data_IF_324588033691
#
_entry.id   IF_324588033691
#
_cell.length_a   1.000
_cell.length_b   1.000
_cell.length_c   1.000
_cell.angle_alpha   90.00
_cell.angle_beta   90.00
_cell.angle_gamma   90.00
#
_symmetry.space_group_name_H-M   'P 1'
#
loop_
_entity.id
_entity.type
_entity.pdbx_description
1 polymer ?
#
# COMPACT_ATOMS: atom_id res chain seq x y z
N UNK A 1 -0.75 -7.19 -26.40
CA UNK A 1 -0.98 -8.91 -27.13
C UNK A 1 -0.28 -9.29 -25.85
N UNK A 2 -1.61 -10.50 -26.08
CA UNK A 2 -1.64 -11.55 -24.92
C UNK A 2 -0.67 -12.79 -24.74
N UNK A 3 0.17 -13.04 -24.58
CA UNK A 3 1.36 -14.01 -24.73
C UNK A 3 0.83 -15.18 -23.26
N UNK A 4 0.79 -16.14 -23.31
CA UNK A 4 1.27 -16.65 -22.18
C UNK A 4 2.61 -16.40 -21.44
N UNK A 5 2.86 -16.94 -20.50
CA UNK A 5 3.28 -16.42 -19.22
C UNK A 5 4.75 -17.77 -19.60
N UNK A 6 4.43 -18.78 -19.44
CA UNK A 6 5.48 -20.01 -19.31
C UNK A 6 6.47 -19.84 -20.50
N UNK A 7 6.60 -20.04 -21.54
CA UNK A 7 7.51 -19.64 -22.38
C UNK A 7 8.59 -18.26 -22.15
N UNK A 8 7.74 -17.30 -21.73
CA UNK A 8 8.79 -15.85 -21.12
C UNK A 8 9.18 -16.30 -19.83
N UNK A 9 9.03 -17.30 -19.04
CA UNK A 9 9.47 -17.41 -18.01
C UNK A 9 10.16 -18.52 -18.10
N UNK A 10 10.74 -19.55 -19.29
CA UNK A 10 11.44 -20.59 -19.77
C UNK A 10 12.24 -20.09 -19.91
N UNK A 11 12.26 -18.82 -20.92
CA UNK A 11 13.38 -17.74 -21.35
C UNK A 11 14.00 -17.22 -20.78
N UNK A 12 13.50 -16.57 -19.86
CA UNK A 12 14.46 -15.61 -18.36
C UNK A 12 14.41 -16.53 -17.68
N UNK A 13 14.61 -17.73 -17.21
CA UNK A 13 15.55 -18.56 -16.44
C UNK A 13 17.13 -19.00 -17.19
N UNK A 14 16.40 -19.20 -19.01
CA UNK A 14 17.80 -19.36 -19.43
C UNK A 14 18.52 -18.04 -19.25
N UNK A 15 18.05 -17.06 -19.46
CA UNK A 15 18.88 -15.79 -19.01
C UNK A 15 19.66 -15.80 -17.56
N UNK A 16 19.10 -16.03 -16.38
CA UNK A 16 19.01 -16.27 -15.74
C UNK A 16 20.61 -17.11 -15.24
N UNK A 17 19.91 -18.54 -16.00
CA UNK A 17 21.22 -19.28 -15.89
C UNK A 17 22.59 -18.94 -16.22
N UNK A 18 22.82 -18.15 -17.53
CA UNK A 18 23.73 -17.43 -17.89
C UNK A 18 24.77 -16.74 -17.12
N UNK A 19 23.68 -15.91 -16.12
CA UNK A 19 24.29 -14.95 -15.29
C UNK A 19 24.99 -15.99 -13.83
N UNK A 20 23.63 -16.74 -13.25
CA UNK A 20 24.48 -17.77 -12.99
C UNK A 20 25.61 -18.01 -12.86
N UNK A 21 25.85 -19.09 -14.37
CA UNK A 21 26.95 -19.55 -14.62
C UNK A 21 28.55 -18.30 -14.31
N UNK A 22 28.03 -17.53 -14.56
CA UNK A 22 29.48 -16.39 -14.92
C UNK A 22 30.14 -16.80 -16.29
N UNK A 23 29.87 -17.49 -16.81
CA UNK A 23 30.98 -17.92 -17.62
C UNK A 23 31.45 -16.11 -18.95
N UNK A 24 32.49 -16.88 -19.65
CA UNK A 24 32.95 -15.15 -20.49
C UNK A 24 31.87 -15.08 -21.46
N UNK A 25 31.88 -13.74 -22.06
CA UNK A 25 31.23 -13.05 -22.84
C UNK A 25 31.31 -13.66 -24.54
N UNK A 26 32.03 -14.81 -24.81
CA UNK A 26 31.93 -15.39 -25.97
C UNK A 26 30.72 -15.50 -26.61
N UNK A 27 30.66 -15.28 -27.67
CA UNK A 27 29.57 -15.65 -28.18
C UNK A 27 28.73 -17.18 -28.63
N UNK A 28 29.86 -18.30 -28.99
CA UNK A 28 29.36 -19.42 -28.85
C UNK A 28 28.77 -19.88 -27.68
N UNK A 29 29.82 -19.67 -26.59
CA UNK A 29 29.41 -19.91 -25.05
C UNK A 29 28.22 -19.78 -24.52
N UNK A 30 27.79 -18.25 -24.49
CA UNK A 30 26.50 -17.60 -24.34
C UNK A 30 25.38 -19.06 -25.27
N UNK A 31 25.66 -18.98 -26.64
CA UNK A 31 24.95 -19.58 -26.93
C UNK A 31 24.19 -20.96 -26.82
N UNK A 32 25.70 -21.82 -26.18
CA UNK A 32 25.13 -23.12 -25.71
C UNK A 32 24.85 -23.11 -24.65
N UNK A 33 25.06 -22.05 -23.60
CA UNK A 33 24.21 -21.93 -22.20
C UNK A 33 22.85 -21.74 -22.42
N UNK A 34 22.40 -20.99 -22.88
CA UNK A 34 21.26 -20.34 -23.74
C UNK A 34 20.15 -21.28 -23.74
N UNK A 35 20.91 -22.43 -24.29
CA UNK A 35 20.09 -23.51 -25.22
C UNK A 35 20.19 -24.70 -23.75
N UNK A 36 21.12 -24.76 -23.37
CA UNK A 36 21.07 -25.78 -21.90
C UNK A 36 20.11 -24.86 -20.60
N UNK A 37 20.13 -23.69 -20.76
CA UNK A 37 19.26 -23.11 -20.09
C UNK A 37 17.69 -23.01 -20.47
N UNK A 38 17.32 -23.03 -21.58
CA UNK A 38 16.01 -23.46 -22.34
C UNK A 38 15.35 -24.43 -22.23
N UNK A 39 16.32 -25.66 -22.33
CA UNK A 39 16.30 -27.19 -22.32
C UNK A 39 15.79 -27.21 -20.58
N UNK A 40 16.45 -26.71 -19.86
CA UNK A 40 16.06 -26.89 -18.21
C UNK A 40 15.06 -26.15 -17.53
N UNK A 41 14.72 -25.09 -18.24
CA UNK A 41 14.15 -24.30 -17.89
C UNK A 41 12.29 -24.19 -18.40
N UNK A 42 11.97 -24.69 -19.64
CA UNK A 42 11.28 -24.90 -20.26
C UNK A 42 10.15 -26.00 -19.72
N UNK A 43 10.81 -27.39 -19.20
CA UNK A 43 9.99 -27.89 -18.66
C UNK A 43 9.88 -27.47 -17.10
N UNK A 44 10.75 -26.87 -16.51
CA UNK A 44 10.20 -26.37 -15.14
C UNK A 44 9.20 -25.33 -14.89
N UNK A 45 9.08 -24.23 -16.14
CA UNK A 45 8.48 -23.59 -16.55
C UNK A 45 7.09 -23.51 -16.47
N UNK A 46 7.20 -25.23 -17.83
CA UNK A 46 5.80 -26.07 -17.93
C UNK A 46 5.02 -26.48 -16.81
N UNK A 47 5.95 -27.13 -15.82
CA UNK A 47 5.26 -27.98 -14.64
C UNK A 47 4.86 -26.71 -13.55
N UNK A 48 5.65 -25.90 -13.26
CA UNK A 48 4.99 -23.95 -12.55
C UNK A 48 4.42 -23.70 -12.93
N UNK A 49 4.01 -23.64 -14.42
CA UNK A 49 3.04 -22.35 -14.84
C UNK A 49 1.73 -22.48 -14.10
N UNK A 50 1.35 -23.10 -13.09
CA UNK A 50 0.11 -22.95 -12.25
C UNK A 50 0.58 -22.28 -11.15
N UNK A 51 1.08 -21.90 -10.85
CA UNK A 51 1.74 -20.47 -9.81
C UNK A 51 2.18 -19.27 -10.36
N UNK A 52 2.62 -19.38 -11.90
CA UNK A 52 2.52 -17.61 -12.51
C UNK A 52 0.97 -17.31 -13.16
N UNK A 53 0.69 -15.96 -13.18
CA UNK A 53 -0.16 -15.13 -14.08
C UNK A 53 0.08 -15.88 -15.27
N UNK A 54 -1.57 -16.28 -16.17
CA UNK A 54 -1.54 -17.31 -16.89
C UNK A 54 -1.64 -16.50 -18.42
N UNK A 55 -1.65 -15.29 -18.53
CA UNK A 55 -1.23 -14.59 -19.19
C UNK A 55 -0.65 -12.93 -18.89
N UNK A 56 0.78 -12.59 -19.64
CA UNK A 56 0.53 -11.48 -19.63
C UNK A 56 0.55 -10.60 -20.63
N UNK A 57 -0.16 -9.42 -20.48
CA UNK A 57 -0.52 -8.16 -21.75
C UNK A 57 0.35 -7.29 -21.88
N UNK A 58 1.45 -7.78 -23.13
CA UNK A 58 2.87 -7.09 -23.65
C UNK A 58 2.49 -5.65 -23.55
N UNK A 59 1.20 -4.93 -24.31
CA UNK A 59 0.72 -3.33 -24.20
C UNK A 59 0.70 -3.04 -23.06
N UNK A 60 0.79 -3.63 -21.68
CA UNK A 60 -0.14 -2.69 -20.33
C UNK A 60 1.54 -3.22 -19.94
N UNK A 61 2.75 -4.15 -20.05
CA UNK A 61 3.80 -4.25 -19.77
C UNK A 61 4.37 -2.76 -20.21
N UNK A 62 4.70 -2.42 -21.63
CA UNK A 62 5.44 -1.09 -22.01
C UNK A 62 4.54 0.36 -21.25
N UNK A 63 3.36 0.29 -20.87
CA UNK A 63 3.11 1.22 -20.51
C UNK A 63 2.79 1.65 -19.11
N UNK A 64 3.10 0.40 -18.82
CA UNK A 64 3.88 0.14 -16.68
C UNK A 64 4.84 0.56 -17.06
N UNK A 65 6.26 0.57 -17.93
CA UNK A 65 8.10 0.47 -17.84
C UNK A 65 8.28 2.01 -17.29
N UNK A 66 7.94 3.09 -17.46
CA UNK A 66 8.19 4.35 -17.06
C UNK A 66 7.73 4.37 -15.37
N UNK A 67 6.42 4.01 -15.07
CA UNK A 67 5.47 3.98 -13.56
C UNK A 67 6.41 3.01 -13.26
N UNK A 68 7.17 2.23 -13.33
CA UNK A 68 8.02 1.08 -12.57
C UNK A 68 9.10 1.99 -12.52
N UNK A 69 9.74 2.54 -13.45
CA UNK A 69 11.12 3.39 -13.70
C UNK A 69 10.59 4.21 -12.04
N UNK A 70 9.49 5.18 -12.03
CA UNK A 70 9.47 6.27 -11.66
C UNK A 70 9.44 5.85 -9.84
N UNK A 71 8.34 4.67 -9.99
CA UNK A 71 8.40 3.75 -8.85
C UNK A 71 9.44 3.51 -7.64
N UNK A 72 10.51 2.91 -8.57
CA UNK A 72 11.53 2.53 -8.50
C UNK A 72 12.68 3.33 -8.06
N UNK A 73 12.65 4.63 -8.63
CA UNK A 73 13.49 5.71 -8.25
C UNK A 73 13.29 6.25 -7.31
N UNK A 74 11.60 6.20 -6.65
CA UNK A 74 11.14 7.14 -5.65
C UNK A 74 11.32 6.08 -4.54
N UNK A 75 11.23 4.53 -4.56
CA UNK A 75 11.32 3.55 -3.97
C UNK A 75 13.17 3.76 -3.65
N UNK A 76 14.45 3.56 -4.23
CA UNK A 76 15.36 3.62 -4.07
C UNK A 76 15.85 4.89 -3.33
N UNK A 77 15.20 5.92 -3.63
CA UNK A 77 15.66 7.30 -2.80
C UNK A 77 15.18 7.05 -1.50
N UNK A 78 14.02 6.65 -0.88
CA UNK A 78 13.53 6.57 0.25
C UNK A 78 14.06 5.78 1.29
N UNK A 79 14.21 4.38 0.39
CA UNK A 79 15.25 3.39 1.20
C UNK A 79 16.86 4.01 1.94
N UNK A 80 17.40 4.60 0.85
CA UNK A 80 18.56 5.41 0.93
C UNK A 80 18.30 6.48 2.31
N UNK A 81 17.67 7.66 2.15
CA UNK A 81 16.79 8.27 2.94
C UNK A 81 16.84 7.91 4.44
N UNK A 82 15.82 6.47 4.97
CA UNK A 82 15.55 6.04 5.74
C UNK A 82 16.71 4.84 6.33
N UNK A 83 17.79 4.79 5.38
CA UNK A 83 18.84 3.93 6.09
C UNK A 83 19.74 5.08 6.89
N UNK A 84 20.07 6.20 6.08
CA UNK A 84 20.45 7.14 6.89
C UNK A 84 20.14 7.83 8.34
N UNK A 85 18.86 7.85 8.69
CA UNK A 85 17.93 8.41 9.71
C UNK A 85 18.13 7.25 10.57
N UNK A 86 17.70 5.87 10.35
CA UNK A 86 17.85 4.82 10.92
C UNK A 86 19.66 4.77 11.82
N UNK A 87 20.84 4.97 10.99
CA UNK A 87 21.80 4.94 11.32
C UNK A 87 22.15 6.25 12.18
N UNK A 88 21.08 7.44 12.34
CA UNK A 88 21.67 8.75 13.10
C UNK A 88 21.04 7.92 14.35
N UNK A 89 19.84 7.17 14.46
CA UNK A 89 18.35 7.36 15.68
C UNK A 89 19.52 5.62 16.51
N UNK A 90 20.11 4.97 15.93
CA UNK A 90 20.70 4.26 16.45
C UNK A 90 21.86 4.32 17.22
N UNK A 91 22.80 5.31 16.49
CA UNK A 91 24.75 6.40 16.77
C UNK A 91 23.91 7.51 18.33
N UNK A 92 22.79 7.89 18.31
CA UNK A 92 21.97 8.68 18.79
C UNK A 92 21.86 8.51 20.22
N UNK A 93 22.91 8.79 21.47
CA UNK A 93 22.41 8.47 22.90
C UNK A 93 21.12 8.13 23.47
N UNK A 94 20.69 9.36 23.07
CA UNK A 94 18.97 9.36 23.53
C UNK A 94 18.00 8.65 22.94
N UNK A 95 18.35 7.65 21.89
CA UNK A 95 17.62 6.56 21.25
C UNK A 95 15.65 6.78 21.01
N UNK A 96 15.71 8.35 20.20
CA UNK A 96 14.36 8.63 19.94
C UNK A 96 13.86 7.88 19.29
N UNK A 97 12.81 6.38 20.01
CA UNK A 97 12.55 5.97 19.34
C UNK A 97 10.69 6.52 20.04
N UNK A 98 9.35 6.35 19.28
CA UNK A 98 8.30 6.18 19.74
C UNK A 98 7.50 5.11 18.46
N UNK A 99 7.24 3.97 19.15
CA UNK A 99 7.13 2.95 18.13
C UNK A 99 5.07 2.74 17.97
N UNK A 100 4.87 3.28 16.66
CA UNK A 100 3.70 3.47 16.63
C UNK A 100 2.79 2.44 15.71
N UNK A 101 1.18 1.73 15.46
CA UNK A 101 0.62 1.27 14.48
C UNK A 101 -0.67 2.45 13.49
N UNK A 102 -0.10 2.48 12.78
CA UNK A 102 -0.63 3.49 12.18
C UNK A 102 -1.40 1.99 10.77
N UNK A 103 -2.96 2.39 10.40
CA UNK A 103 -3.44 2.16 9.37
C UNK A 103 -3.35 3.05 8.18
N UNK A 104 -2.89 2.56 7.20
CA UNK A 104 -2.34 3.62 5.67
C UNK A 104 -4.03 2.91 4.69
N UNK A 105 -5.14 3.54 4.65
CA UNK A 105 -5.89 2.78 3.34
C UNK A 105 -5.69 2.97 2.60
N UNK A 106 -5.42 2.23 1.29
CA UNK A 106 -5.20 1.86 -0.25
C UNK A 106 -5.78 2.41 -1.06
N UNK A 107 -6.01 2.69 -2.26
CA UNK A 107 -6.48 3.18 -3.69
C UNK A 107 -6.45 2.08 -4.42
N UNK A 108 -5.35 1.12 -4.26
CA UNK A 108 -4.76 0.24 -5.32
C UNK A 108 -5.52 -0.80 -4.70
N UNK A 109 -6.12 -1.86 -5.59
CA UNK A 109 -6.77 -2.96 -5.34
C UNK A 109 -6.52 -4.33 -5.91
N UNK A 110 -5.41 -4.42 -6.84
CA UNK A 110 -4.64 -5.30 -7.28
C UNK A 110 -3.66 -6.13 -6.46
N UNK A 111 -3.78 -7.49 -6.33
CA UNK A 111 -3.47 -8.16 -4.72
C UNK A 111 -1.93 -7.59 -5.16
N UNK A 112 -1.04 -7.54 -6.43
CA UNK A 112 0.12 -7.62 -6.81
C UNK A 112 0.46 -6.01 -6.54
N UNK A 113 -0.32 -4.86 -6.82
CA UNK A 113 0.13 -3.22 -6.07
C UNK A 113 0.16 -3.45 -4.84
N UNK A 114 -0.91 -3.84 -4.30
CA UNK A 114 -0.86 -3.91 -2.72
C UNK A 114 0.20 -4.87 -1.75
N UNK A 115 0.87 -6.08 -2.64
CA UNK A 115 2.28 -6.89 -2.54
C UNK A 115 3.11 -5.47 -2.89
N UNK A 116 3.00 -4.85 -3.83
CA UNK A 116 4.37 -4.58 -4.02
C UNK A 116 4.54 -3.35 -2.64
N UNK A 117 3.81 -2.41 -2.76
CA UNK A 117 3.20 -1.70 -1.54
C UNK A 117 3.92 -1.86 -0.32
N UNK A 118 3.04 -3.34 0.33
CA UNK A 118 3.70 -3.84 1.56
C UNK A 118 5.33 -4.16 1.45
N UNK A 119 5.60 -4.60 0.51
CA UNK A 119 7.35 -5.03 0.66
C UNK A 119 8.18 -4.10 0.70
N UNK A 120 7.74 -2.63 -0.38
CA UNK A 120 8.49 -1.44 0.03
C UNK A 120 7.93 -0.95 1.37
N UNK A 121 7.11 -0.81 1.56
CA UNK A 121 7.05 -0.24 3.46
C UNK A 121 8.20 -0.93 4.82
N UNK A 122 8.11 -2.78 4.31
CA UNK A 122 8.75 -3.41 4.62
C UNK A 122 10.26 -3.39 4.57
N UNK A 123 10.62 -3.28 3.47
CA UNK A 123 11.50 -3.03 2.85
C UNK A 123 12.57 -1.62 3.42
N UNK A 124 11.55 -0.77 3.91
CA UNK A 124 12.05 0.35 4.39
C UNK A 124 12.56 0.80 5.77
N UNK A 125 13.55 0.93 6.25
CA UNK A 125 14.11 0.32 7.70
C UNK A 125 13.40 1.78 8.49
N UNK A 126 13.29 1.39 9.30
CA UNK A 126 12.11 1.61 10.08
C UNK A 126 10.31 1.66 10.48
N UNK A 127 10.17 0.86 8.99
CA UNK A 127 8.65 0.55 9.60
C UNK A 127 8.60 -0.98 8.86
N UNK A 128 7.27 -1.32 9.37
CA UNK A 128 6.98 -3.27 8.37
C UNK A 128 5.54 -3.16 8.10
N UNK A 129 5.26 -3.69 7.59
CA UNK A 129 3.84 -4.02 7.15
C UNK A 129 3.52 -5.36 7.79
N UNK A 130 2.67 -5.33 8.93
CA UNK A 130 1.90 -6.03 10.20
C UNK A 130 0.69 -6.93 9.43
N UNK A 131 -0.05 -6.81 8.62
CA UNK A 131 -1.41 -7.17 7.93
C UNK A 131 -1.87 -6.24 6.60
N UNK A 132 -2.49 -6.77 5.91
CA UNK A 132 -3.39 -6.58 5.00
C UNK A 132 -5.42 -6.48 5.32
N UNK A 133 -6.07 -5.31 5.54
CA UNK A 133 -7.14 -6.05 5.45
C UNK A 133 -7.80 -5.50 4.41
N UNK A 134 -8.31 -6.42 3.86
CA UNK A 134 -9.59 -7.05 2.55
C UNK A 134 -10.50 -6.38 2.87
N UNK A 135 -11.15 -6.16 3.90
CA UNK A 135 -12.29 -5.16 4.39
C UNK A 135 -12.46 -4.23 3.94
N UNK A 136 -10.96 -3.04 4.53
CA UNK A 136 -11.36 -1.72 4.75
C UNK A 136 -10.39 -1.36 3.52
N UNK A 137 -9.82 -2.59 2.78
CA UNK A 137 -8.63 -2.27 1.78
C UNK A 137 -7.31 -1.36 2.55
N UNK A 138 -6.79 -1.77 4.05
CA UNK A 138 -6.10 -0.97 4.33
C UNK A 138 -4.58 -1.67 4.97
N UNK A 139 -3.47 -1.15 4.78
CA UNK A 139 -2.44 -2.16 5.37
C UNK A 139 -1.76 -1.49 6.91
N UNK A 140 -1.96 -2.47 8.17
CA UNK A 140 -1.56 -1.92 9.19
C UNK A 140 0.02 -2.16 8.75
N UNK A 141 0.80 -0.53 9.58
CA UNK A 141 2.38 -0.27 9.24
C UNK A 141 2.58 -0.34 10.49
N UNK A 142 3.57 -0.41 11.25
CA UNK A 142 4.17 -0.32 12.46
C UNK A 142 5.27 0.29 12.13
N UNK A 143 5.85 1.40 12.73
CA UNK A 143 6.87 2.09 12.53
C UNK A 143 7.85 2.37 13.94
N UNK A 144 8.62 2.65 14.32
CA UNK A 144 9.90 2.32 14.89
C UNK A 144 9.64 3.99 15.49
N UNK A 145 9.26 5.13 14.81
CA UNK A 145 9.38 6.38 14.99
C UNK A 145 7.99 6.84 14.65
N UNK A 146 6.73 7.01 15.30
CA UNK A 146 5.32 7.49 14.82
C UNK A 146 4.98 8.46 15.45
N UNK A 147 5.97 9.45 15.30
CA UNK A 147 5.20 11.03 16.11
C UNK A 147 4.86 11.81 14.66
N UNK A 148 5.19 11.04 13.62
CA UNK A 148 4.60 12.10 12.70
C UNK A 148 3.87 10.91 11.68
N UNK A 149 2.93 10.47 12.16
CA UNK A 149 1.51 9.25 11.21
C UNK A 149 1.51 9.38 9.61
N UNK A 150 1.55 10.85 9.19
CA UNK A 150 1.75 11.87 7.88
C UNK A 150 3.19 11.69 7.01
N UNK A 151 4.18 11.71 7.68
CA UNK A 151 5.36 11.60 7.30
C UNK A 151 6.04 10.23 6.88
N UNK A 152 5.24 9.19 7.80
CA UNK A 152 5.33 7.61 7.65
C UNK A 152 4.54 7.26 6.27
N UNK A 153 2.82 7.75 5.64
CA UNK A 153 2.40 7.65 4.87
C UNK A 153 2.86 8.16 3.57
N UNK A 154 3.51 9.95 3.10
CA UNK A 154 3.58 10.40 2.39
C UNK A 154 4.35 9.26 1.24
N UNK A 155 5.59 8.59 1.60
CA UNK A 155 6.12 8.25 0.70
C UNK A 155 5.32 6.57 0.32
N UNK A 156 4.49 6.37 1.39
CA UNK A 156 3.54 5.05 0.54
C UNK A 156 2.72 5.45 -0.30
N UNK A 157 2.24 6.78 -0.15
CA UNK A 157 1.10 7.61 -1.34
C UNK A 157 2.15 7.78 -2.33
N UNK A 158 3.03 8.67 -2.47
CA UNK A 158 4.12 8.83 -3.57
C UNK A 158 4.27 6.87 -4.54
N UNK A 159 4.20 6.14 -4.19
CA UNK A 159 4.56 4.66 -4.16
C UNK A 159 3.06 4.35 -4.97
N UNK A 160 2.34 4.26 -4.09
CA UNK A 160 0.42 4.45 -4.17
C UNK A 160 -0.07 4.76 -6.02
N UNK A 161 0.67 5.95 -6.05
CA UNK A 161 -0.03 7.24 -7.16
C UNK A 161 0.88 6.30 -8.50
N UNK A 162 2.52 5.85 -8.23
CA UNK A 162 2.95 4.99 -9.76
C UNK A 162 2.52 4.14 -9.26
N UNK A 163 2.01 2.92 -8.51
CA UNK A 163 1.38 1.78 -8.65
C UNK A 163 0.00 1.42 -9.40
N UNK A 164 -0.98 2.92 -9.22
CA UNK A 164 -2.03 3.12 -9.82
C UNK A 164 -1.67 2.98 -11.62
N UNK A 165 -1.20 3.51 -11.65
CA UNK A 165 -0.68 3.94 -13.45
C UNK A 165 0.18 2.70 -13.86
N UNK A 166 0.92 2.53 -12.79
CA UNK A 166 1.66 0.48 -13.31
C UNK A 166 1.46 -0.89 -13.39
N UNK A 167 0.01 -0.79 -12.74
CA UNK A 167 -0.85 -2.11 -12.68
C UNK A 167 -2.50 -1.56 -13.41
N UNK A 168 -2.55 -0.41 -14.08
CA UNK A 168 -3.82 -0.38 -14.50
C UNK A 168 -4.91 -0.12 -13.58
N UNK A 169 -4.88 0.40 -12.36
CA UNK A 169 -5.95 0.28 -11.58
C UNK A 169 -6.91 0.92 -11.52
N UNK A 170 -8.62 0.78 -11.02
CA UNK A 170 -9.41 1.84 -11.53
C UNK A 170 -9.58 3.15 -10.66
N UNK A 171 -8.66 2.99 -9.76
CA UNK A 171 -8.66 5.02 -9.02
C UNK A 171 -7.30 5.31 -9.84
N UNK A 172 -7.31 6.69 -9.70
CA UNK A 172 -6.54 7.62 -10.40
C UNK A 172 -5.77 8.03 -9.02
N UNK A 173 -4.55 8.54 -9.71
CA UNK A 173 -3.13 9.75 -8.71
C UNK A 173 -3.82 10.69 -7.98
N UNK A 174 -5.23 11.48 -9.19
CA UNK A 174 -6.04 12.71 -8.36
C UNK A 174 -7.05 12.24 -7.53
N UNK A 175 -7.42 11.42 -6.83
CA UNK A 175 -8.30 11.14 -6.09
C UNK A 175 -7.44 11.19 -5.05
N UNK A 176 -8.35 11.99 -4.00
CA UNK A 176 -7.74 12.13 -2.59
C UNK A 176 -7.90 11.05 -1.67
N UNK A 177 -6.46 10.61 -1.24
CA UNK A 177 -6.14 9.49 -0.57
C UNK A 177 -7.15 9.31 0.79
N UNK A 178 -7.57 8.59 1.17
CA UNK A 178 -8.40 8.18 2.25
C UNK A 178 -7.32 8.67 4.09
N UNK A 179 -8.21 8.98 4.73
CA UNK A 179 -7.49 9.55 6.08
C UNK A 179 -6.46 7.90 6.66
N UNK A 180 -5.38 8.71 6.80
CA UNK A 180 -4.73 7.67 8.17
C UNK A 180 -5.44 7.56 9.20
N UNK A 181 -5.58 6.50 9.65
CA UNK A 181 -6.42 5.87 11.09
C UNK A 181 -5.01 5.32 12.03
N UNK A 182 -4.76 6.12 13.30
CA UNK A 182 -3.84 5.94 14.44
C UNK A 182 -4.37 4.63 14.96
N UNK A 183 -3.87 3.80 15.17
CA UNK A 183 -4.14 2.23 16.17
C UNK A 183 -3.71 2.69 18.02
N UNK A 184 -5.00 3.48 18.68
CA UNK A 184 -5.00 4.22 19.87
C UNK A 184 -5.27 5.40 19.65
N UNK A 185 -7.06 5.47 19.96
CA UNK A 185 -7.70 6.62 19.98
C UNK A 185 -7.30 7.70 20.76
N UNK A 186 -6.89 8.79 20.19
CA UNK A 186 -6.41 9.72 20.77
C UNK A 186 -4.96 10.45 20.58
N UNK A 187 -4.75 10.82 19.10
CA UNK A 187 -4.14 12.30 18.47
C UNK A 187 -5.04 13.05 17.70
N UNK A 188 -5.58 13.85 17.96
CA UNK A 188 -6.29 14.58 17.24
C UNK A 188 -5.30 15.30 17.04
N UNK A 189 -4.24 15.79 15.72
CA UNK A 189 -3.84 16.88 15.23
C UNK A 189 -5.33 17.73 14.59
N UNK A 190 -5.97 18.66 15.50
CA UNK A 190 -6.81 19.54 15.04
C UNK A 190 -6.05 20.75 14.72
N UNK A 191 -6.16 21.13 13.71
CA UNK A 191 -5.30 21.98 13.01
C UNK A 191 -5.91 23.09 11.65
N UNK A 192 -6.92 22.23 11.04
CA UNK A 192 -7.93 22.89 10.20
C UNK A 192 -9.35 22.37 10.02
N UNK A 193 -10.24 23.07 9.85
CA UNK A 193 -11.71 22.67 8.86
C UNK A 193 -12.60 22.06 10.24
N UNK A 194 -13.15 22.36 11.35
CA UNK A 194 -14.27 22.07 11.99
C UNK A 194 -14.84 23.05 12.62
N UNK A 195 -15.58 24.27 11.75
CA UNK A 195 -16.40 24.89 12.38
C UNK A 195 -17.86 25.44 11.50
N UNK A 196 -18.08 23.82 11.07
CA UNK A 196 -18.87 23.88 10.13
C UNK A 196 -20.47 22.72 9.99
N UNK A 197 -20.96 22.27 11.40
CA UNK A 197 -22.18 21.69 11.24
C UNK A 197 -22.43 21.41 12.54
N UNK A 198 -22.20 22.18 13.78
CA UNK A 198 -23.53 22.09 14.95
C UNK A 198 -24.25 22.68 15.14
N UNK A 199 -24.74 23.06 14.22
CA UNK A 199 -26.30 23.57 13.89
C UNK A 199 -27.38 22.71 13.24
N UNK A 200 -27.70 21.79 14.30
CA UNK A 200 -29.10 21.44 13.75
C UNK A 200 -30.06 20.76 14.68
N UNK A 201 -30.79 22.10 15.52
CA UNK A 201 -32.38 21.73 15.36
C UNK A 201 -32.48 20.64 16.64
N UNK A 202 -32.62 20.99 18.31
CA UNK A 202 -33.49 20.46 19.16
C UNK A 202 -34.25 21.23 19.33
N UNK A 203 -35.64 20.34 19.05
CA UNK A 203 -37.17 21.48 19.43
C UNK A 203 -37.33 20.76 20.43
N UNK A 204 -37.40 22.38 21.67
CA UNK A 204 -37.82 22.27 22.78
C UNK A 204 -39.04 21.94 23.25
N UNK A 205 -39.32 21.09 24.40
CA UNK A 205 -40.54 20.70 25.28
C UNK A 205 -40.69 22.01 26.53
N UNK A 206 -41.92 22.76 26.32
CA UNK A 206 -42.44 23.64 26.74
C UNK A 206 -43.53 24.14 26.58
N UNK A 207 -44.83 23.68 27.21
CA UNK A 207 -46.21 24.08 26.81
C UNK A 207 -47.05 23.90 28.38
N UNK A 208 -46.69 24.98 29.23
CA UNK A 208 -47.31 25.62 29.83
C UNK A 208 -48.82 25.16 30.23
N UNK A 209 -48.63 26.50 31.84
CA UNK A 209 -49.98 25.90 33.13
C UNK A 209 -50.68 26.61 32.61
N UNK A 210 -51.81 25.47 31.99
CA UNK A 210 -53.05 25.70 32.16
C UNK A 210 -54.33 24.69 32.02
N UNK A 211 -54.49 24.96 33.43
CA UNK A 211 -56.24 23.96 33.96
C UNK A 211 -55.48 23.67 35.70
N UNK A 212 -55.72 24.82 36.48
CA UNK A 212 -56.13 24.80 37.85
C UNK A 212 -57.56 25.75 37.51
N UNK A 213 -58.81 25.00 37.15
CA UNK A 213 -60.11 25.77 36.98
C UNK A 213 -60.97 25.17 36.18
N UNK A 214 -61.30 23.93 37.22
CA UNK A 214 -62.75 22.99 36.91
C UNK A 214 -62.55 22.30 38.41
N UNK A 215 -63.62 22.87 39.93
CA UNK A 215 -64.31 23.44 39.69
C UNK A 215 -65.47 21.73 39.86
N UNK A 216 -65.68 20.70 41.00
CA UNK A 216 -66.98 20.58 41.09
C UNK A 216 -67.98 19.78 40.38
N UNK A 217 -68.21 18.71 40.80
CA UNK A 217 -69.02 17.91 41.34
C UNK A 217 -69.65 16.59 40.56
N UNK A 218 -70.36 16.52 41.31
CA UNK A 218 -71.51 15.10 40.16
C UNK A 218 -70.26 13.91 40.51
N UNK A 219 -70.73 12.47 41.28
CA UNK A 219 -71.71 12.32 41.87
C UNK A 219 -71.34 10.58 42.07
N UNK A 220 -71.45 10.27 43.59
CA UNK A 220 -72.07 9.32 43.95
C UNK A 220 -72.30 7.99 42.96
N UNK A 221 -72.53 6.59 42.80
CA UNK A 221 -72.83 5.51 42.58
C UNK A 221 -72.46 4.16 41.60
#
# INVERSE_FOLDING_TARGET
MRVKTWPLAGAAFAVLWIFVRGIGLAPTALLGQFLEGLVVGLPIAFVFRRLYVERIDIGRGVHALPYAGLYLGAFIWELVRANLDMVYRVLAPGMPIEPEVILVPLRAETDVAITLLANSVTLTPGTVTLDYDAETNALYVHAVDGRDPEAIAAPIRTWEDYALEMFDEGASPEETPPDIVVSGGERNHNGAGADEDRNRGNPKSETDKSADRERRGVDDE
#
